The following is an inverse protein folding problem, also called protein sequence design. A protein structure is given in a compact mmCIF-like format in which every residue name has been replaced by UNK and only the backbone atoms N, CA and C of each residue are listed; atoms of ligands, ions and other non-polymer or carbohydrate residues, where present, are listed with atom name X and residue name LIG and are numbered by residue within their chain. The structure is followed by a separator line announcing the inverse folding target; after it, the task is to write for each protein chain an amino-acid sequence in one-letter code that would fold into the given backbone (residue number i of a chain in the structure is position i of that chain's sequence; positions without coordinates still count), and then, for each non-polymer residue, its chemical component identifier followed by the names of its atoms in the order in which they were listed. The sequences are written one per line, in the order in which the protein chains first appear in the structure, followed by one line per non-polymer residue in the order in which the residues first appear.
data_IF_981294707751
#
_entry.id   IF_981294707751
#
_cell.length_a   1.000
_cell.length_b   1.000
_cell.length_c   1.000
_cell.angle_alpha   90.00
_cell.angle_beta   90.00
_cell.angle_gamma   90.00
#
_symmetry.space_group_name_H-M   'P 1'
#
loop_
_entity.id
_entity.type
_entity.pdbx_description
1 polymer ?
#
# COMPACT_ATOMS: atom_id res chain seq x y z
N UNK A 1 -1.04 -29.45 13.76
CA UNK A 1 -1.08 -30.97 14.12
C UNK A 1 -2.40 -31.69 12.72
N UNK A 2 -2.20 -31.25 11.59
CA UNK A 2 -3.84 -31.37 10.47
C UNK A 2 -2.51 -32.15 9.18
N UNK A 3 -1.59 -31.52 9.83
CA UNK A 3 -0.82 -31.73 8.19
C UNK A 3 0.19 -33.15 8.59
N UNK A 4 0.52 -33.98 9.77
CA UNK A 4 1.28 -34.62 10.13
C UNK A 4 0.96 -36.07 9.31
N UNK A 5 -0.36 -36.08 9.38
CA UNK A 5 -0.86 -37.32 8.65
C UNK A 5 -0.87 -37.72 7.07
N UNK A 6 0.07 -37.25 5.93
CA UNK A 6 -0.63 -37.34 4.97
C UNK A 6 1.09 -37.40 4.12
N UNK A 7 1.40 -38.11 3.54
CA UNK A 7 2.72 -38.42 3.29
C UNK A 7 3.59 -37.79 1.78
N UNK A 8 2.26 -37.02 1.50
CA UNK A 8 2.90 -36.35 0.25
C UNK A 8 4.25 -35.00 0.10
N UNK A 9 4.37 -34.81 1.51
CA UNK A 9 5.93 -34.38 1.71
C UNK A 9 7.11 -34.86 1.47
N UNK A 10 7.17 -36.09 1.64
CA UNK A 10 8.33 -37.47 1.08
C UNK A 10 8.42 -37.50 -0.31
N UNK A 11 7.29 -37.32 -1.09
CA UNK A 11 7.68 -37.07 -2.81
C UNK A 11 7.84 -36.15 -3.27
N UNK A 12 7.37 -34.80 -2.65
CA UNK A 12 7.89 -33.26 -2.99
C UNK A 12 9.01 -32.90 -2.26
N UNK A 13 9.72 -33.86 -1.61
CA UNK A 13 11.05 -33.32 -0.60
C UNK A 13 10.71 -32.00 0.41
N UNK A 14 10.02 -31.78 0.52
CA UNK A 14 9.43 -30.87 1.41
C UNK A 14 10.13 -30.94 2.28
N UNK A 15 11.36 -29.78 2.61
CA UNK A 15 12.03 -29.64 4.50
C UNK A 15 11.11 -29.00 5.22
N UNK A 16 10.26 -27.66 5.12
CA UNK A 16 9.91 -27.02 6.10
C UNK A 16 8.41 -26.86 5.68
N UNK A 17 8.01 -26.53 6.52
CA UNK A 17 6.02 -26.30 6.68
C UNK A 17 6.79 -24.49 7.63
N UNK A 18 6.26 -23.51 6.79
CA UNK A 18 6.48 -22.44 7.33
C UNK A 18 4.75 -21.96 7.99
N UNK A 19 4.82 -20.88 7.84
CA UNK A 19 4.13 -19.61 8.02
C UNK A 19 2.29 -20.39 7.76
N UNK A 20 1.34 -20.47 8.28
CA UNK A 20 -0.26 -20.63 7.90
C UNK A 20 -0.70 -18.95 8.00
N UNK A 21 -1.48 -19.02 6.81
CA UNK A 21 -2.79 -17.68 6.72
C UNK A 21 -3.35 -18.15 5.77
N UNK A 22 -4.89 -17.60 5.98
CA UNK A 22 -6.25 -17.93 4.83
C UNK A 22 -6.45 -19.24 4.32
N UNK A 23 -6.09 -20.07 5.28
CA UNK A 23 -5.88 -21.68 4.68
C UNK A 23 -4.96 -22.24 3.75
N UNK A 24 -3.84 -21.59 3.70
CA UNK A 24 -2.48 -21.85 3.29
C UNK A 24 -1.28 -22.28 4.27
N UNK A 25 -0.99 -23.06 4.42
CA UNK A 25 0.94 -23.21 4.74
C UNK A 25 2.08 -22.65 3.42
N UNK A 26 2.73 -22.07 4.15
CA UNK A 26 3.99 -22.16 3.10
C UNK A 26 4.98 -22.92 3.19
N UNK A 27 5.27 -23.69 2.18
CA UNK A 27 6.29 -24.93 2.15
C UNK A 27 7.71 -24.44 1.37
N UNK A 28 8.38 -24.90 2.10
CA UNK A 28 10.26 -25.24 1.09
C UNK A 28 10.40 -26.65 0.74
N UNK A 29 10.86 -26.30 -0.20
CA UNK A 29 11.22 -27.59 -1.20
C UNK A 29 12.96 -27.98 -0.90
N UNK A 30 13.79 -28.95 -1.01
CA UNK A 30 14.97 -28.91 -1.11
C UNK A 30 16.31 -28.26 -1.54
N UNK A 31 15.22 -27.63 -2.86
CA UNK A 31 16.07 -26.57 -3.52
C UNK A 31 15.91 -25.18 -2.86
N UNK A 32 15.06 -24.87 -2.37
CA UNK A 32 15.22 -24.03 -1.71
C UNK A 32 13.94 -23.09 -2.46
N UNK A 33 13.22 -23.46 -3.21
CA UNK A 33 11.98 -23.06 -3.88
C UNK A 33 10.84 -23.24 -2.97
N UNK A 34 9.56 -22.65 -3.17
CA UNK A 34 8.51 -22.47 -2.25
C UNK A 34 7.52 -22.53 -2.58
N UNK A 35 6.23 -22.85 -2.47
CA UNK A 35 4.71 -22.75 -2.68
C UNK A 35 4.31 -22.54 -1.49
N UNK A 36 2.69 -23.14 -2.14
CA UNK A 36 1.61 -22.78 -1.14
C UNK A 36 1.07 -24.66 -0.80
N UNK A 37 0.46 -24.80 0.45
CA UNK A 37 -0.58 -26.14 0.16
C UNK A 37 -1.54 -25.83 1.91
N UNK A 38 -2.41 -26.39 0.77
CA UNK A 38 -4.09 -26.32 1.36
C UNK A 38 -4.22 -27.36 2.74
N UNK A 39 -5.25 -27.43 3.49
CA UNK A 39 -5.47 -28.08 4.67
C UNK A 39 -5.46 -29.72 3.76
N UNK A 40 -6.01 -30.12 3.23
CA UNK A 40 -6.08 -31.14 2.52
C UNK A 40 -4.83 -31.52 2.55
N UNK A 41 -4.10 -31.22 1.91
CA UNK A 41 -2.27 -31.52 1.42
C UNK A 41 -2.40 -31.34 0.20
N UNK A 42 -2.82 -30.25 -0.70
CA UNK A 42 -3.02 -30.29 -1.97
C UNK A 42 -1.93 -28.97 -2.19
N UNK A 43 -1.09 -29.11 -3.37
CA UNK A 43 0.15 -27.96 -3.51
C UNK A 43 -0.36 -27.67 -3.94
N UNK A 44 -0.74 -25.94 -4.42
CA UNK A 44 -1.79 -24.55 -4.72
C UNK A 44 -0.99 -24.61 -6.14
N UNK A 45 0.12 -24.64 -6.26
CA UNK A 45 0.66 -24.43 -8.12
C UNK A 45 1.58 -25.50 -8.52
N UNK A 46 1.85 -25.63 -9.58
CA UNK A 46 3.01 -26.55 -10.85
C UNK A 46 3.86 -25.76 -10.74
N UNK A 47 3.96 -24.41 -10.66
CA UNK A 47 5.24 -23.92 -10.53
C UNK A 47 5.71 -23.43 -9.16
N UNK A 48 6.94 -23.50 -8.55
CA UNK A 48 7.49 -22.98 -7.67
C UNK A 48 8.75 -21.91 -8.09
N UNK A 49 8.21 -20.95 -6.61
CA UNK A 49 8.90 -19.91 -6.34
C UNK A 49 10.39 -19.24 -5.24
N UNK A 50 11.15 -18.44 -6.22
CA UNK A 50 12.17 -18.16 -5.30
C UNK A 50 11.84 -17.28 -3.94
N UNK A 51 10.97 -17.22 -4.12
CA UNK A 51 10.43 -16.52 -2.69
C UNK A 51 8.78 -16.39 -2.50
N UNK A 52 7.99 -16.20 -1.66
CA UNK A 52 6.57 -16.41 -1.64
C UNK A 52 6.44 -15.70 0.00
N UNK A 53 5.11 -14.61 -0.32
CA UNK A 53 4.69 -13.98 1.30
C UNK A 53 3.46 -14.97 1.77
N UNK A 54 3.02 -14.86 2.79
CA UNK A 54 1.84 -15.24 3.45
C UNK A 54 0.63 -14.63 2.72
N UNK A 55 -0.60 -15.44 2.69
CA UNK A 55 -2.06 -15.07 2.07
C UNK A 55 -2.24 -13.68 2.59
N UNK A 56 -3.02 -12.37 2.16
CA UNK A 56 -2.96 -11.36 2.84
C UNK A 56 -4.46 -10.47 1.58
N UNK A 57 -5.76 -10.78 2.32
CA UNK A 57 -6.83 -10.26 1.63
C UNK A 57 -7.24 -11.32 -0.09
N UNK A 58 -7.10 -12.51 0.29
CA UNK A 58 -6.47 -13.58 -0.57
C UNK A 58 -5.83 -13.80 -1.94
N UNK A 59 -4.59 -12.74 -1.46
CA UNK A 59 -3.67 -12.91 -2.47
C UNK A 59 -2.20 -13.58 -1.53
N UNK A 60 -1.08 -14.07 -2.50
CA UNK A 60 0.18 -14.00 -1.92
C UNK A 60 0.94 -13.58 -2.80
N UNK A 61 1.80 -12.54 -2.51
CA UNK A 61 3.14 -12.21 -3.64
C UNK A 61 4.40 -13.22 -3.39
N UNK A 62 4.37 -13.67 -5.14
CA UNK A 62 5.65 -14.59 -5.05
C UNK A 62 6.62 -13.71 -6.41
N UNK A 63 7.49 -14.50 -6.20
CA UNK A 63 8.73 -14.51 -6.64
C UNK A 63 9.69 -15.34 -7.86
N UNK A 64 9.44 -15.07 -9.08
CA UNK A 64 10.17 -16.54 -10.11
C UNK A 64 11.53 -15.86 -10.03
N UNK A 65 12.27 -16.89 -10.69
CA UNK A 65 13.81 -16.55 -11.46
C UNK A 65 14.48 -15.72 -11.12
N UNK A 66 13.39 -15.00 -12.32
CA UNK A 66 14.48 -13.65 -12.97
C UNK A 66 14.53 -12.62 -11.76
N UNK A 67 13.68 -12.87 -10.76
CA UNK A 67 13.37 -11.95 -9.50
C UNK A 67 12.36 -10.78 -9.69
N UNK A 68 11.39 -10.89 -10.65
CA UNK A 68 10.57 -10.25 -10.79
C UNK A 68 9.13 -11.18 -10.06
N UNK A 69 8.25 -9.88 -9.42
CA UNK A 69 7.14 -10.35 -8.97
C UNK A 69 5.65 -10.47 -9.49
N UNK A 70 5.00 -11.17 -8.91
CA UNK A 70 3.38 -11.19 -9.41
C UNK A 70 2.80 -11.64 -8.22
N UNK A 71 1.14 -11.64 -7.99
CA UNK A 71 0.72 -12.18 -6.97
C UNK A 71 -0.10 -13.78 -7.43
N UNK A 72 -0.58 -14.29 -6.48
CA UNK A 72 -1.12 -15.72 -6.48
C UNK A 72 -2.31 -15.98 -6.08
N UNK A 73 -3.30 -16.36 -6.53
CA UNK A 73 -5.21 -16.42 -5.85
C UNK A 73 -4.83 -17.99 -5.22
N UNK A 74 -5.85 -17.93 -4.24
CA UNK A 74 -5.92 -18.94 -3.48
C UNK A 74 -6.29 -20.28 -4.45
N UNK A 75 -6.88 -20.08 -5.93
CA UNK A 75 -7.23 -21.21 -6.96
C UNK A 75 -6.06 -21.49 -7.26
N UNK A 76 -4.81 -20.90 -7.17
CA UNK A 76 -3.50 -20.72 -8.30
C UNK A 76 -3.56 -20.38 -9.03
N UNK A 77 -4.20 -19.05 -9.51
CA UNK A 77 -3.84 -18.48 -10.15
C UNK A 77 -3.23 -16.86 -10.21
N UNK A 78 -2.32 -17.20 -11.51
CA UNK A 78 -1.56 -15.40 -11.75
C UNK A 78 -2.29 -14.68 -11.78
N UNK A 79 -2.46 -13.53 -10.93
CA UNK A 79 -3.18 -12.57 -11.17
C UNK A 79 -2.71 -11.38 -12.39
N UNK A 80 -1.93 -11.45 -12.49
CA UNK A 80 -1.66 -10.29 -13.60
C UNK A 80 -0.30 -11.22 -14.87
N UNK A 81 -0.35 -11.06 -15.77
CA UNK A 81 0.24 -11.23 -17.05
C UNK A 81 1.29 -10.45 -17.44
N UNK A 82 1.55 -9.17 -16.34
CA UNK A 82 2.42 -9.10 -16.40
C UNK A 82 2.95 -9.29 -15.00
N UNK A 83 4.83 -8.74 -15.27
CA UNK A 83 5.75 -9.38 -13.76
C UNK A 83 6.26 -8.12 -13.53
N UNK A 84 6.21 -7.44 -11.86
CA UNK A 84 6.66 -6.52 -11.63
C UNK A 84 7.98 -6.48 -10.87
N UNK A 85 8.88 -5.45 -10.98
CA UNK A 85 10.06 -5.09 -10.06
C UNK A 85 9.75 -4.65 -8.57
N UNK A 86 8.67 -4.82 -8.31
CA UNK A 86 8.14 -4.66 -6.73
C UNK A 86 6.95 -4.69 -6.88
N UNK A 87 6.39 -5.62 -5.73
CA UNK A 87 4.90 -5.67 -5.41
C UNK A 87 4.88 -5.14 -3.73
N UNK A 88 3.77 -4.57 -3.33
CA UNK A 88 3.46 -4.11 -1.79
C UNK A 88 2.01 -5.75 -1.51
N UNK A 89 1.53 -5.55 -0.46
CA UNK A 89 0.59 -6.15 -0.21
C UNK A 89 -0.55 -5.56 -0.79
N UNK A 90 -1.96 -5.98 -0.93
CA UNK A 90 -3.09 -5.35 -0.57
C UNK A 90 -3.37 -4.43 0.46
N UNK A 91 -4.03 -3.27 0.09
CA UNK A 91 -4.33 -2.50 1.46
C UNK A 91 -5.45 -2.02 0.49
N UNK A 92 -6.73 -1.90 1.62
CA UNK A 92 -8.11 -1.10 0.96
C UNK A 92 -8.28 -1.61 -0.25
N UNK A 93 -8.12 -2.58 -0.48
CA UNK A 93 -8.15 -3.42 -2.11
C UNK A 93 -7.05 -3.19 -3.09
N UNK A 94 -6.65 -2.40 -3.19
CA UNK A 94 -5.43 -2.30 -3.97
C UNK A 94 -3.72 -2.43 -3.69
N UNK A 95 -3.40 -3.04 -4.42
CA UNK A 95 -1.71 -3.00 -4.15
C UNK A 95 -0.61 -2.06 -4.81
N UNK A 96 0.48 -1.65 -4.70
CA UNK A 96 1.12 -1.04 -4.77
C UNK A 96 2.07 -1.98 -6.15
N UNK A 97 2.41 -1.33 -7.14
CA UNK A 97 3.11 -2.22 -8.27
C UNK A 97 4.24 -1.26 -8.66
N UNK A 98 5.38 -1.94 -9.11
CA UNK A 98 6.49 -0.69 -9.61
C UNK A 98 7.09 -1.29 -11.11
N UNK A 99 7.29 -0.72 -11.94
CA UNK A 99 8.06 -1.21 -13.25
C UNK A 99 9.00 -0.12 -13.36
N UNK A 100 10.29 -1.38 -13.49
CA UNK A 100 11.95 -0.43 -13.84
C UNK A 100 12.29 -0.01 -12.09
N UNK A 101 12.50 1.16 -11.98
CA UNK A 101 13.42 1.80 -10.71
C UNK A 101 12.30 2.91 -10.15
N UNK A 102 11.63 3.30 -10.57
CA UNK A 102 10.84 4.58 -10.17
C UNK A 102 9.01 4.82 -11.32
N UNK A 103 8.84 3.83 -11.72
CA UNK A 103 7.62 3.45 -12.57
C UNK A 103 6.26 2.98 -11.02
N UNK A 104 5.83 3.69 -10.54
CA UNK A 104 4.41 3.41 -9.48
C UNK A 104 3.12 3.56 -9.96
N UNK A 105 2.22 2.39 -9.52
CA UNK A 105 0.89 2.52 -9.82
C UNK A 105 0.36 1.52 -8.95
N UNK A 106 -0.95 1.52 -8.78
CA UNK A 106 -1.93 0.33 -8.01
C UNK A 106 -2.46 -0.39 -8.86
N UNK A 107 -2.51 -1.63 -8.42
CA UNK A 107 -3.47 -2.49 -8.87
C UNK A 107 -4.42 -3.01 -7.91
N UNK A 108 -5.53 -3.22 -8.90
CA UNK A 108 -6.63 -3.82 -8.11
C UNK A 108 -6.57 -5.55 -8.05
N UNK A 109 -7.76 -5.76 -7.49
CA UNK A 109 -7.90 -7.44 -7.28
C UNK A 109 -8.20 -8.17 -9.06
N UNK A 110 -8.63 -7.42 -9.97
CA UNK A 110 -9.24 -7.73 -11.38
C UNK A 110 -8.10 -6.89 -12.12
N UNK A 111 -7.19 -6.95 -11.59
CA UNK A 111 -5.78 -6.85 -12.64
C UNK A 111 -6.08 -5.72 -13.43
N UNK A 112 -6.41 -4.37 -12.99
CA UNK A 112 -7.06 -2.82 -12.98
C UNK A 112 -5.83 -2.34 -12.67
N UNK A 113 -4.93 -1.52 -13.74
CA UNK A 113 -4.30 -0.18 -12.70
C UNK A 113 -5.01 1.19 -12.78
N UNK A 114 -4.88 1.27 -11.41
CA UNK A 114 -5.58 2.63 -10.62
C UNK A 114 -5.93 4.11 -11.31
N UNK A 115 -4.37 4.45 -12.19
CA UNK A 115 -4.30 5.47 -13.12
C UNK A 115 -3.82 5.34 -14.23
N UNK A 116 -4.14 5.96 -15.53
CA UNK A 116 -3.34 5.75 -16.36
C UNK A 116 -1.80 6.45 -16.64
N UNK A 117 -1.51 6.93 -15.45
CA UNK A 117 -0.27 8.04 -15.09
C UNK A 117 0.96 6.85 -13.99
N UNK A 118 2.04 7.01 -14.67
CA UNK A 118 2.63 6.32 -13.29
C UNK A 118 3.51 7.39 -12.66
N UNK A 119 3.70 7.06 -11.52
CA UNK A 119 4.28 7.83 -10.43
C UNK A 119 5.46 7.57 -9.80
N UNK A 120 6.40 8.37 -9.82
CA UNK A 120 7.88 8.46 -9.08
C UNK A 120 7.54 7.86 -7.70
N UNK A 121 6.50 8.02 -6.69
CA UNK A 121 6.76 7.75 -5.35
C UNK A 121 5.07 7.28 -5.17
N UNK A 122 4.76 6.28 -4.24
CA UNK A 122 3.67 6.33 -4.03
C UNK A 122 3.71 5.70 -2.41
N UNK A 123 2.18 5.60 -1.64
CA UNK A 123 2.57 4.94 -0.21
C UNK A 123 0.69 4.27 -0.29
N UNK A 124 1.00 3.51 0.48
CA UNK A 124 -0.20 2.49 0.59
C UNK A 124 -1.54 3.53 0.92
N UNK A 125 -2.56 2.83 0.83
CA UNK A 125 -4.21 3.62 0.92
C UNK A 125 -4.09 3.90 2.64
N UNK A 126 -4.43 4.62 3.02
CA UNK A 126 -5.20 5.53 4.62
C UNK A 126 -6.55 6.26 4.13
N UNK A 127 -7.40 5.88 4.74
CA UNK A 127 -8.51 6.72 5.23
C UNK A 127 -9.01 6.68 3.70
N UNK A 128 -8.83 5.94 2.60
CA UNK A 128 -9.55 6.17 1.46
C UNK A 128 -8.23 6.78 0.12
N UNK A 129 -7.87 6.87 0.60
CA UNK A 129 -6.51 8.07 -0.57
C UNK A 129 -5.36 7.58 -0.06
N UNK A 130 -4.04 7.16 -1.31
CA UNK A 130 -2.90 7.09 -0.88
C UNK A 130 -2.40 8.46 -1.71
N UNK A 131 -1.11 8.42 -1.00
CA UNK A 131 -0.32 9.87 -1.38
C UNK A 131 0.11 9.47 -2.82
N UNK A 132 0.72 9.87 -3.82
CA UNK A 132 1.52 9.91 -5.03
C UNK A 132 2.52 11.35 -5.53
N UNK A 133 3.50 11.16 -5.59
CA UNK A 133 4.86 11.89 -6.33
C UNK A 133 5.00 11.80 -7.86
N UNK A 134 4.72 13.06 -8.27
CA UNK A 134 5.06 13.10 -9.33
C UNK A 134 6.85 13.05 -9.82
N UNK A 135 6.93 12.99 -11.36
CA UNK A 135 8.25 13.75 -11.56
C UNK A 135 9.42 14.94 -11.07
N UNK A 136 8.67 15.97 -11.17
CA UNK A 136 8.69 17.39 -10.63
C UNK A 136 8.86 17.16 -8.89
N UNK A 137 8.74 16.06 -8.32
CA UNK A 137 8.80 15.62 -6.77
C UNK A 137 7.73 16.84 -6.06
N UNK A 138 6.65 16.65 -6.72
CA UNK A 138 5.17 17.29 -5.95
C UNK A 138 4.67 15.81 -5.65
N UNK A 139 3.53 16.24 -4.80
CA UNK A 139 2.76 15.29 -4.11
C UNK A 139 1.51 15.97 -3.65
N UNK A 140 0.70 14.88 -4.38
CA UNK A 140 -0.88 14.85 -3.92
C UNK A 140 -1.43 13.69 -3.61
N UNK A 141 -2.94 13.26 -3.38
CA UNK A 141 -3.60 12.38 -3.14
C UNK A 141 -4.31 11.89 -4.22
N UNK A 142 -4.28 10.40 -4.25
CA UNK A 142 -5.44 9.51 -5.03
C UNK A 142 -6.54 8.79 -4.42
N UNK A 143 -7.50 8.97 -4.87
CA UNK A 143 -8.78 7.96 -4.55
C UNK A 143 -8.80 7.34 -4.95
N UNK A 144 -9.55 5.80 -4.18
CA UNK A 144 -9.88 4.58 -4.97
C UNK A 144 -10.37 4.65 -6.03
N UNK A 145 -11.25 5.80 -6.82
CA UNK A 145 -11.38 5.82 -8.53
C UNK A 145 -10.46 6.44 -9.37
N UNK A 146 -9.07 6.42 -8.59
CA UNK A 146 -8.18 7.57 -9.72
C UNK A 146 -8.05 9.13 -9.92
N UNK A 147 -9.33 9.69 -8.99
CA UNK A 147 -8.72 10.67 -8.98
C UNK A 147 -8.51 11.65 -8.17
N UNK A 148 -7.45 12.61 -8.94
CA UNK A 148 -6.79 13.73 -7.27
C UNK A 148 -7.52 14.28 -6.36
N UNK A 149 -7.35 14.33 -5.35
CA UNK A 149 -7.49 14.76 -4.12
C UNK A 149 -7.89 16.54 -4.22
N UNK A 150 -6.96 17.21 -4.80
CA UNK A 150 -7.05 18.39 -5.36
C UNK A 150 -6.54 19.11 -6.69
N UNK A 151 -6.62 20.05 -6.85
CA UNK A 151 -5.56 20.41 -8.00
C UNK A 151 -4.68 20.94 -7.82
N UNK A 152 -3.99 21.47 -6.77
CA UNK A 152 -3.20 21.74 -6.22
C UNK A 152 -1.93 20.69 -5.57
N UNK A 153 -1.20 20.62 -6.31
CA UNK A 153 0.50 19.89 -5.98
C UNK A 153 1.47 20.88 -4.61
N UNK A 154 1.92 19.81 -3.72
CA UNK A 154 2.34 19.95 -2.65
C UNK A 154 3.93 19.96 -2.30
N UNK A 155 4.56 20.43 -1.98
CA UNK A 155 6.04 19.80 -1.45
C UNK A 155 5.84 18.70 -0.85
N UNK A 156 4.98 18.77 0.28
CA UNK A 156 5.54 17.52 0.74
C UNK A 156 3.70 16.78 1.60
N UNK A 157 3.14 16.12 2.03
CA UNK A 157 2.01 15.58 2.24
C UNK A 157 1.92 14.43 3.33
N UNK A 158 1.38 14.88 4.08
CA UNK A 158 1.15 13.61 5.64
C UNK A 158 0.14 12.66 5.41
N UNK A 159 0.10 11.03 6.24
CA UNK A 159 -1.31 10.43 5.95
C UNK A 159 -2.38 11.23 6.21
N UNK A 160 -3.59 10.36 5.88
CA UNK A 160 -4.69 11.61 6.45
C UNK A 160 -5.14 10.89 8.05
N UNK A 161 -5.76 11.17 8.74
CA UNK A 161 -5.85 10.85 10.31
C UNK A 161 -7.23 11.97 10.48
N UNK A 162 -8.47 11.15 10.73
CA UNK A 162 -9.57 12.04 11.64
C UNK A 162 -9.96 12.78 10.52
N UNK A 163 -9.91 12.30 8.57
CA UNK A 163 -10.84 12.81 8.15
C UNK A 163 -9.87 13.95 7.49
N UNK A 164 -8.59 13.92 7.74
CA UNK A 164 -7.66 15.37 7.42
C UNK A 164 -5.99 15.11 7.40
N UNK A 165 -5.45 15.64 6.51
CA UNK A 165 -4.05 15.38 6.24
C UNK A 165 -3.67 16.85 6.06
N UNK A 166 -1.88 16.61 6.25
CA UNK A 166 -1.34 17.74 6.80
C UNK A 166 -1.01 17.81 5.34
N UNK A 167 -0.41 19.13 4.36
CA UNK A 167 0.16 19.34 3.71
C UNK A 167 0.80 20.57 3.90
N UNK A 168 2.30 20.32 3.29
CA UNK A 168 3.16 21.33 2.71
C UNK A 168 3.47 22.21 1.28
N UNK A 169 3.46 23.59 1.23
CA UNK A 169 3.97 24.04 0.40
C UNK A 169 5.37 24.28 -0.17
N UNK A 170 5.34 24.81 -1.07
CA UNK A 170 7.23 25.26 -1.34
C UNK A 170 7.92 26.21 0.02
N UNK A 171 7.35 26.73 -0.47
CA UNK A 171 7.76 28.30 1.23
C UNK A 171 7.80 27.55 2.40
N UNK A 172 7.68 26.19 2.21
CA UNK A 172 7.65 25.31 3.93
C UNK A 172 6.49 26.09 4.69
N UNK A 173 5.38 26.67 4.60
CA UNK A 173 4.30 26.83 5.10
C UNK A 173 3.41 25.65 5.15
N UNK A 174 2.88 25.25 6.36
CA UNK A 174 1.49 23.81 6.25
C UNK A 174 0.23 24.50 6.41
N UNK A 175 -0.77 23.53 6.04
CA UNK A 175 -1.82 23.88 6.04
C UNK A 175 -2.72 21.79 6.62
N UNK A 176 -4.03 22.40 6.20
CA UNK A 176 -4.47 20.59 6.40
C UNK A 176 -5.85 20.55 5.06
N UNK A 177 -5.81 19.94 4.52
CA UNK A 177 -6.41 19.37 3.59
C UNK A 177 -7.39 18.39 4.25
N UNK A 178 -9.15 18.56 3.75
CA UNK A 178 -9.92 17.84 4.37
C UNK A 178 -10.40 16.38 3.08
N UNK A 179 -11.02 15.54 3.19
CA UNK A 179 -11.21 14.62 2.03
C UNK A 179 -12.10 14.82 0.96
N UNK A 180 -12.46 15.88 0.91
CA UNK A 180 -13.38 17.17 0.20
C UNK A 180 -12.16 17.83 -0.96
N UNK A 181 -11.01 18.11 -0.55
CA UNK A 181 -9.80 18.35 -1.10
C UNK A 181 -9.92 20.07 -0.79
N UNK A 182 -10.59 20.46 -0.25
CA UNK A 182 -10.81 22.14 0.36
C UNK A 182 -9.48 22.14 1.60
N UNK A 183 -8.48 23.15 1.13
CA UNK A 183 -6.99 23.42 2.70
C UNK A 183 -8.66 23.78 3.90
N UNK A 184 -8.25 23.71 4.88
CA UNK A 184 -9.02 24.00 6.09
C UNK A 184 -9.18 25.34 6.46
N UNK A 185 -8.04 25.91 6.38
CA UNK A 185 -8.04 27.49 6.87
C UNK A 185 -6.91 27.84 5.10
N UNK A 186 -7.90 29.58 5.11
CA UNK A 186 -6.71 30.63 4.21
C UNK A 186 -5.26 31.36 4.59
N UNK A 187 -5.27 30.56 6.26
CA UNK A 187 -4.24 31.15 6.83
C UNK A 187 -3.04 29.83 6.62
N UNK A 188 -1.80 30.01 5.95
CA UNK A 188 -0.73 28.89 6.21
C UNK A 188 -0.02 29.25 7.68
N UNK A 189 1.02 28.19 7.88
CA UNK A 189 0.98 27.81 9.33
C UNK A 189 2.54 27.96 8.98
N UNK A 190 3.37 28.10 10.32
CA UNK A 190 4.81 27.69 10.26
C UNK A 190 5.05 26.38 10.87
N UNK A 191 3.97 25.40 11.44
CA UNK A 191 4.19 24.10 11.43
C UNK A 191 2.56 23.72 12.08
N UNK A 192 2.46 22.76 11.90
CA UNK A 192 0.99 21.44 11.95
C UNK A 192 1.11 20.55 12.11
N UNK A 193 0.71 19.60 13.38
CA UNK A 193 0.68 18.36 13.54
C UNK A 193 -0.68 18.08 13.12
N UNK A 194 -0.96 16.64 12.82
CA UNK A 194 -2.52 15.80 12.07
C UNK A 194 -2.89 15.81 13.27
N UNK A 195 -4.48 15.98 12.78
CA UNK A 195 -5.27 15.97 13.82
C UNK A 195 -5.61 14.61 14.63
N UNK A 196 -6.03 14.94 16.19
CA UNK A 196 -6.76 14.11 17.05
C UNK A 196 -7.96 14.03 16.59
N UNK A 197 -8.92 13.55 17.66
CA UNK A 197 -10.12 13.52 17.54
C UNK A 197 -10.68 14.64 16.72
N UNK A 198 -10.68 15.96 17.64
CA UNK A 198 -11.37 17.11 17.88
C UNK A 198 -10.61 17.59 17.02
N UNK A 199 -9.11 18.16 17.15
CA UNK A 199 -8.35 19.38 16.70
C UNK A 199 -6.83 19.04 16.47
N UNK A 200 -6.37 19.87 15.84
CA UNK A 200 -4.65 19.66 15.18
C UNK A 200 -3.81 21.11 16.08
N UNK A 201 -2.51 20.85 16.48
CA UNK A 201 -1.99 21.79 16.47
C UNK A 201 -1.23 22.57 15.83
N UNK A 202 -1.46 23.97 15.24
CA UNK A 202 -0.64 25.12 14.41
C UNK A 202 -0.04 25.68 15.03
N UNK A 203 1.24 26.09 14.48
CA UNK A 203 1.89 27.43 14.74
C UNK A 203 1.60 28.40 13.36
N UNK A 204 1.22 29.59 13.88
CA UNK A 204 1.23 30.87 13.33
C UNK A 204 2.67 31.41 12.83
N UNK A 205 2.26 31.93 11.87
CA UNK A 205 3.88 32.69 10.97
C UNK A 205 4.40 33.68 12.23
N UNK A 206 3.89 33.80 13.12
CA UNK A 206 4.05 34.75 14.30
C UNK A 206 4.79 33.86 15.46
N UNK A 207 5.10 32.62 15.47
CA UNK A 207 5.70 32.01 16.03
C UNK A 207 4.49 31.67 17.42
N UNK A 208 3.10 31.96 17.53
CA UNK A 208 2.07 31.80 18.49
C UNK A 208 1.45 30.37 18.18
N UNK A 209 1.10 29.66 19.16
CA UNK A 209 0.37 27.85 19.04
C UNK A 209 -1.22 28.61 18.51
N UNK A 210 -1.76 27.81 18.03
CA UNK A 210 -3.26 27.93 18.20
C UNK A 210 -3.24 26.08 18.00
N UNK A 211 -4.77 26.23 18.25
CA UNK A 211 -5.77 24.87 17.92
C UNK A 211 -6.25 24.78 16.58
N UNK A 212 -6.47 24.57 15.70
CA UNK A 212 -7.65 24.36 14.55
C UNK A 212 -8.57 23.51 14.59
N UNK A 213 -9.69 23.39 14.62
CA UNK A 213 -10.79 22.62 14.86
C UNK A 213 -11.43 21.84 13.38
N UNK A 214 -12.15 21.04 13.42
CA UNK A 214 -12.53 20.55 11.93
C UNK A 214 -13.23 21.33 11.26
N UNK A 215 -13.63 22.71 11.86
CA UNK A 215 -14.45 23.74 10.86
C UNK A 215 -13.30 24.51 9.95
N UNK A 216 -11.90 24.54 10.63
CA UNK A 216 -10.86 25.20 10.18
C UNK A 216 -11.01 26.90 11.43
N UNK A 217 -12.03 26.55 12.51
CA UNK A 217 -11.47 27.78 13.23
C UNK A 217 -10.55 28.02 14.20
N UNK A 218 -10.00 28.70 14.73
CA UNK A 218 -8.39 28.73 15.26
C UNK A 218 -9.03 29.38 17.04
N UNK A 219 -8.58 28.43 17.77
CA UNK A 219 -8.59 28.48 19.24
C UNK A 219 -7.54 28.67 19.52
N UNK A 220 -6.96 29.69 20.66
CA UNK A 220 -5.72 30.33 21.19
C UNK A 220 -5.95 30.12 22.82
#
# INVERSE_FOLDING_TARGET
EIIKNTEWWKNENVLDLLYYSEGFAKIRRGDYLFNFIDEQGNILSKKWFIYVCHFQEGFAVIQRGDKLYNFIDKDGNILSKEWFNYLGNFHEGFAIVRRGYYLYNFIDKDENYLSKEWFNCVDDFHEGFAKVRREDRLWNFIDKKGNYLSNEWFKDVYDFHEGFAVVQREDYLYNCIGTNGKLLSDEWFKYAIHFNKVHADVQRTNGKWAKIDKTGKLHF
#
